data_IF_229279246133
#
_entry.id   IF_229279246133
#
_cell.length_a   1.000
_cell.length_b   1.000
_cell.length_c   1.000
_cell.angle_alpha   90.00
_cell.angle_beta   90.00
_cell.angle_gamma   90.00
#
_symmetry.space_group_name_H-M   'P 1'
#
loop_
_entity.id
_entity.type
_entity.pdbx_description
1 polymer ?
#
# COMPACT_ATOMS: atom_id res chain seq x y z
N UNK A 1 -21.70 56.57 -35.58
CA UNK A 1 -20.24 56.00 -35.57
C UNK A 1 -18.80 55.66 -34.81
N UNK A 2 -19.19 56.97 -33.79
CA UNK A 2 -17.95 57.02 -32.83
C UNK A 2 -18.30 55.56 -31.36
N UNK A 3 -18.75 55.46 -30.87
CA UNK A 3 -19.18 54.18 -29.68
C UNK A 3 -18.86 52.67 -30.39
N UNK A 4 -18.50 52.07 -31.21
CA UNK A 4 -18.03 51.19 -32.19
C UNK A 4 -16.38 51.05 -31.83
N UNK A 5 -15.62 52.03 -31.64
CA UNK A 5 -14.04 52.45 -31.20
C UNK A 5 -13.71 52.09 -29.76
N UNK A 6 -14.52 52.47 -28.59
CA UNK A 6 -14.40 51.87 -27.30
C UNK A 6 -15.07 50.95 -26.78
N UNK A 7 -15.60 49.76 -27.29
CA UNK A 7 -16.08 48.60 -27.37
C UNK A 7 -14.97 47.74 -26.65
N UNK A 8 -13.59 47.20 -27.39
CA UNK A 8 -12.33 46.23 -27.39
C UNK A 8 -11.95 47.55 -26.07
N UNK A 9 -11.65 48.50 -25.89
CA UNK A 9 -10.88 48.88 -24.42
C UNK A 9 -12.00 48.87 -23.40
N UNK A 10 -13.08 48.94 -23.25
CA UNK A 10 -14.02 48.67 -22.08
C UNK A 10 -14.21 47.01 -21.79
N UNK A 11 -14.32 46.63 -23.03
CA UNK A 11 -14.22 45.25 -22.29
C UNK A 11 -12.65 43.99 -22.09
N UNK A 12 -11.96 45.11 -22.76
CA UNK A 12 -10.04 44.26 -21.76
C UNK A 12 -10.11 45.15 -20.69
N UNK A 13 -10.39 46.06 -19.91
CA UNK A 13 -10.52 47.13 -18.76
C UNK A 13 -11.36 45.67 -17.38
N UNK A 14 -12.87 45.28 -18.19
CA UNK A 14 -13.43 44.77 -17.67
C UNK A 14 -13.09 43.41 -17.47
N UNK A 15 -12.26 42.69 -18.01
CA UNK A 15 -11.78 41.32 -18.14
C UNK A 15 -11.03 41.75 -17.41
N UNK A 16 -9.80 42.79 -17.14
CA UNK A 16 -8.35 42.57 -16.61
C UNK A 16 -8.80 42.68 -15.05
N UNK A 17 -9.66 43.81 -14.65
CA UNK A 17 -9.78 44.40 -13.60
C UNK A 17 -11.31 43.59 -12.63
N UNK A 18 -11.93 42.69 -12.89
CA UNK A 18 -13.00 41.94 -12.25
C UNK A 18 -12.76 41.18 -11.85
N UNK A 19 -11.81 39.79 -12.61
CA UNK A 19 -11.63 38.61 -12.18
C UNK A 19 -10.42 39.02 -11.58
N UNK A 20 -9.95 39.84 -11.75
CA UNK A 20 -8.45 39.92 -10.96
C UNK A 20 -8.35 40.61 -9.31
N UNK A 21 -9.09 41.10 -9.28
CA UNK A 21 -9.89 41.58 -7.68
C UNK A 21 -10.22 40.47 -6.80
N UNK A 22 -10.91 39.50 -7.32
CA UNK A 22 -10.62 38.11 -6.25
C UNK A 22 -8.94 37.55 -5.91
N UNK A 23 -8.54 37.16 -7.21
CA UNK A 23 -7.35 36.44 -7.09
C UNK A 23 -6.46 37.50 -6.37
N UNK A 24 -6.55 38.85 -6.29
CA UNK A 24 -5.22 39.14 -5.92
C UNK A 24 -5.34 39.48 -4.46
N UNK A 25 -6.55 38.80 -4.13
CA UNK A 25 -6.23 38.36 -2.32
C UNK A 25 -6.88 40.15 -1.37
N UNK A 26 -6.82 41.06 -2.14
CA UNK A 26 -7.07 43.10 -2.21
C UNK A 26 -8.46 42.82 -0.83
N UNK A 27 -9.38 41.78 -1.45
CA UNK A 27 -10.73 41.97 -0.66
C UNK A 27 -11.16 41.01 -0.16
N UNK A 28 -10.72 39.94 -0.79
CA UNK A 28 -11.12 38.37 -0.29
C UNK A 28 -10.32 37.69 -0.24
N UNK A 29 -9.97 36.66 0.95
CA UNK A 29 -9.19 35.88 0.90
C UNK A 29 -9.50 34.40 -0.38
N UNK A 30 -9.15 34.29 -1.14
CA UNK A 30 -9.18 32.63 -2.02
C UNK A 30 -8.07 32.23 -1.80
N UNK A 31 -8.40 30.94 -1.73
CA UNK A 31 -7.58 29.82 -1.80
C UNK A 31 -6.67 29.74 -3.43
N UNK A 32 -5.01 29.66 -2.85
CA UNK A 32 -4.06 29.79 -3.95
C UNK A 32 -4.75 28.62 -5.72
N UNK A 33 -5.01 28.05 -5.51
CA UNK A 33 -5.58 27.30 -6.12
C UNK A 33 -6.94 27.53 -7.45
N UNK A 34 -7.31 28.26 -6.50
CA UNK A 34 -8.60 29.14 -7.25
C UNK A 34 -8.26 30.11 -7.87
N UNK A 35 -7.04 30.96 -7.01
CA UNK A 35 -6.37 32.29 -7.68
C UNK A 35 -5.52 32.11 -8.94
N UNK A 36 -4.60 31.19 -9.09
CA UNK A 36 -4.32 30.32 -10.25
C UNK A 36 -5.02 30.44 -11.15
N UNK A 37 -6.28 29.72 -10.78
CA UNK A 37 -6.89 29.44 -12.26
C UNK A 37 -7.85 30.68 -12.45
N UNK A 38 -7.78 31.57 -11.76
CA UNK A 38 -8.86 32.55 -12.56
C UNK A 38 -8.31 33.46 -13.19
N UNK A 39 -6.38 33.53 -13.07
CA UNK A 39 -5.52 34.60 -13.63
C UNK A 39 -5.47 34.28 -14.92
N UNK A 40 -5.81 32.92 -15.96
CA UNK A 40 -6.30 33.61 -17.07
C UNK A 40 -7.36 34.09 -17.67
N UNK A 41 -8.45 34.77 -17.34
CA UNK A 41 -9.42 35.79 -17.46
C UNK A 41 -8.36 37.34 -17.18
N UNK A 42 -8.11 37.66 -16.26
CA UNK A 42 -7.07 39.21 -16.26
C UNK A 42 -6.01 38.71 -17.61
N UNK A 43 -5.30 37.74 -18.00
CA UNK A 43 -4.56 37.35 -19.21
C UNK A 43 -4.90 38.21 -19.96
N UNK A 44 -5.92 37.46 -21.20
CA UNK A 44 -7.14 37.50 -21.70
C UNK A 44 -7.37 39.26 -21.99
N UNK A 45 -7.64 39.94 -20.85
CA UNK A 45 -7.99 41.30 -20.93
C UNK A 45 -6.74 41.88 -21.31
N UNK A 46 -5.50 41.69 -20.54
CA UNK A 46 -4.28 42.39 -20.93
C UNK A 46 -4.26 42.18 -22.72
N UNK A 47 -4.51 40.88 -23.09
CA UNK A 47 -4.02 40.96 -24.52
C UNK A 47 -4.27 41.61 -25.28
N UNK A 48 -5.92 41.29 -25.03
CA UNK A 48 -6.76 42.43 -25.97
C UNK A 48 -6.60 43.73 -25.87
N UNK A 49 -5.88 44.32 -24.79
CA UNK A 49 -5.41 45.69 -24.45
C UNK A 49 -4.41 46.25 -25.23
N UNK A 50 -3.73 45.25 -25.44
CA UNK A 50 -2.15 45.35 -26.03
C UNK A 50 -2.41 45.13 -27.71
N UNK A 51 -3.22 44.28 -27.89
CA UNK A 51 -3.86 43.90 -29.57
C UNK A 51 -4.15 45.41 -29.89
N UNK A 52 -5.06 46.00 -29.28
CA UNK A 52 -6.03 46.71 -30.09
C UNK A 52 -5.39 48.50 -29.86
N UNK A 53 -4.13 48.59 -28.63
CA UNK A 53 -3.14 49.48 -28.53
C UNK A 53 -1.96 49.30 -30.06
N UNK A 54 -1.94 48.25 -30.03
CA UNK A 54 -1.38 48.09 -31.52
C UNK A 54 -1.88 48.46 -32.74
N UNK A 55 -3.24 47.96 -32.79
CA UNK A 55 -4.16 48.45 -34.16
C UNK A 55 -4.08 49.88 -34.47
N UNK A 56 -4.26 50.49 -33.25
CA UNK A 56 -4.29 51.52 -33.51
C UNK A 56 -2.91 52.85 -33.54
N UNK A 57 -1.80 51.90 -33.34
CA UNK A 57 -0.77 52.28 -33.81
C UNK A 57 -0.06 52.15 -35.41
N UNK A 58 -0.77 50.83 -35.40
CA UNK A 58 -0.37 50.34 -36.69
C UNK A 58 -1.59 51.26 -37.99
N UNK A 59 -2.79 51.61 -37.70
CA UNK A 59 -3.50 52.46 -38.93
C UNK A 59 -2.89 54.11 -38.82
N UNK A 60 -2.71 54.42 -37.57
CA UNK A 60 -2.37 55.60 -37.81
C UNK A 60 -1.20 55.98 -38.09
N UNK A 61 0.25 55.43 -38.26
CA UNK A 61 1.47 55.74 -38.39
C UNK A 61 2.23 54.42 -39.41
N UNK A 62 1.51 54.77 -40.13
CA UNK A 62 3.10 53.92 -41.53
C UNK A 62 4.28 53.76 -41.08
N UNK A 63 4.71 54.85 -41.10
CA UNK A 63 6.36 55.21 -41.02
C UNK A 63 7.17 53.99 -40.00
N UNK A 64 6.56 54.03 -38.88
CA UNK A 64 7.07 53.13 -37.82
C UNK A 64 6.33 51.90 -37.77
N UNK A 65 5.84 51.10 -38.80
CA UNK A 65 5.92 49.82 -39.11
C UNK A 65 6.32 48.59 -38.89
N UNK A 66 7.88 49.02 -39.65
CA UNK A 66 8.74 48.20 -39.36
C UNK A 66 9.77 48.50 -38.22
N UNK A 67 9.67 49.57 -37.72
CA UNK A 67 10.12 49.71 -36.15
C UNK A 67 9.77 49.31 -34.97
N UNK A 68 8.42 48.84 -35.41
CA UNK A 68 6.93 47.99 -34.41
C UNK A 68 7.51 46.89 -34.97
N UNK A 69 7.66 46.34 -36.07
CA UNK A 69 7.35 44.68 -36.42
C UNK A 69 8.90 44.29 -35.13
N UNK A 70 9.89 45.11 -35.69
CA UNK A 70 11.87 44.71 -34.94
C UNK A 70 11.36 44.35 -33.23
N UNK A 71 10.41 45.59 -33.05
CA UNK A 71 10.16 45.70 -31.63
C UNK A 71 9.49 44.77 -30.89
N UNK A 72 8.30 44.04 -31.55
CA UNK A 72 7.50 42.57 -31.39
C UNK A 72 8.50 41.65 -31.82
N UNK A 73 8.62 41.64 -32.37
CA UNK A 73 9.97 40.27 -32.93
C UNK A 73 11.06 40.09 -31.62
N UNK A 74 11.97 41.55 -31.30
CA UNK A 74 12.76 41.34 -30.54
C UNK A 74 11.94 40.93 -28.99
N UNK A 75 10.55 41.69 -28.56
CA UNK A 75 10.19 40.92 -27.17
C UNK A 75 9.57 39.76 -27.32
N UNK A 76 8.81 39.15 -28.28
CA UNK A 76 8.63 37.65 -28.31
C UNK A 76 10.10 36.61 -28.59
N UNK A 77 11.06 37.04 -29.38
CA UNK A 77 12.64 36.38 -28.90
C UNK A 77 13.02 36.42 -27.36
N UNK A 78 13.11 37.36 -26.95
CA UNK A 78 13.18 37.49 -25.55
C UNK A 78 12.25 36.47 -24.25
N UNK A 79 10.69 36.70 -24.90
CA UNK A 79 10.15 35.88 -23.97
C UNK A 79 10.05 34.59 -24.34
N UNK A 80 10.45 33.82 -25.29
CA UNK A 80 10.71 32.68 -25.84
C UNK A 80 12.09 32.70 -24.74
N UNK A 81 13.35 33.20 -25.24
CA UNK A 81 14.43 32.78 -24.23
C UNK A 81 14.07 32.82 -22.76
N UNK A 82 12.99 33.40 -22.15
CA UNK A 82 12.77 33.14 -20.77
C UNK A 82 11.64 32.22 -20.83
N UNK A 83 11.30 31.86 -21.42
CA UNK A 83 10.56 30.37 -21.50
C UNK A 83 11.52 29.69 -21.29
N UNK A 84 12.70 29.52 -21.77
CA UNK A 84 13.31 28.23 -22.22
C UNK A 84 14.55 28.28 -20.94
N UNK A 85 14.87 29.25 -20.80
CA UNK A 85 15.28 29.42 -19.23
C UNK A 85 14.85 28.56 -18.26
N UNK A 86 12.85 29.70 -18.05
CA UNK A 86 12.12 28.97 -16.85
C UNK A 86 12.42 27.90 -17.03
N UNK A 87 12.09 26.98 -17.92
CA UNK A 87 11.34 25.62 -18.35
C UNK A 87 12.59 24.20 -17.35
N UNK A 88 14.03 25.04 -17.15
CA UNK A 88 15.29 25.04 -16.60
C UNK A 88 15.04 24.25 -15.11
N UNK A 89 13.91 25.81 -14.61
CA UNK A 89 13.25 25.48 -12.88
C UNK A 89 12.47 24.24 -12.58
N UNK A 90 11.64 24.16 -14.06
CA UNK A 90 10.92 22.88 -13.97
C UNK A 90 11.09 21.24 -14.09
N UNK A 91 12.69 21.53 -14.40
CA UNK A 91 13.35 19.99 -14.71
C UNK A 91 13.36 18.91 -13.48
N UNK A 92 13.86 19.69 -12.78
CA UNK A 92 13.69 18.59 -11.07
C UNK A 92 13.04 19.74 -10.50
N UNK A 93 12.79 18.56 -8.82
CA UNK A 93 12.12 19.24 -7.59
C UNK A 93 13.26 19.86 -7.08
N UNK A 94 14.26 19.76 -7.18
CA UNK A 94 15.55 20.38 -6.37
C UNK A 94 15.63 22.50 -7.35
N UNK A 95 15.43 21.79 -8.71
CA UNK A 95 15.76 23.23 -9.17
C UNK A 95 14.39 24.27 -9.15
N UNK A 96 13.59 23.45 -9.09
CA UNK A 96 11.81 23.96 -8.78
C UNK A 96 12.17 24.84 -7.31
N UNK A 97 12.78 23.88 -6.57
CA UNK A 97 12.69 24.73 -5.04
C UNK A 97 13.85 25.53 -4.62
N UNK A 98 14.77 25.78 -5.03
CA UNK A 98 15.59 26.39 -5.43
C UNK A 98 15.42 28.06 -5.75
N UNK A 99 14.89 27.49 -6.89
CA UNK A 99 14.53 28.98 -7.70
C UNK A 99 12.85 29.86 -6.87
N UNK A 100 12.31 28.96 -6.19
CA UNK A 100 11.28 29.42 -5.29
C UNK A 100 11.72 30.16 -4.13
N UNK A 101 12.95 28.98 -3.62
CA UNK A 101 13.33 30.09 -2.16
C UNK A 101 14.08 31.75 -2.92
N UNK A 102 15.08 31.44 -4.07
CA UNK A 102 15.58 32.60 -4.82
C UNK A 102 14.75 33.73 -4.61
N UNK A 103 13.49 33.57 -5.60
CA UNK A 103 12.47 34.35 -5.61
C UNK A 103 11.41 34.58 -4.37
N UNK A 104 11.60 34.08 -3.44
CA UNK A 104 10.62 34.34 -1.85
C UNK A 104 11.24 33.77 -0.69
N UNK A 105 12.57 34.66 -0.08
CA UNK A 105 13.41 34.04 0.26
C UNK A 105 13.47 33.89 2.01
N UNK A 106 12.11 35.04 2.07
CA UNK A 106 11.38 34.80 3.37
C UNK A 106 9.91 34.42 3.77
N UNK A 107 9.53 33.27 2.99
CA UNK A 107 9.07 32.31 3.00
C UNK A 107 9.30 30.90 3.73
N UNK A 108 8.45 30.44 4.96
CA UNK A 108 8.57 30.03 5.56
C UNK A 108 8.54 28.64 4.89
N UNK A 109 7.53 28.34 3.84
CA UNK A 109 6.73 27.09 3.38
C UNK A 109 7.60 26.99 2.64
N UNK A 110 8.82 28.23 1.86
CA UNK A 110 9.52 27.69 0.61
C UNK A 110 10.75 26.43 1.54
N UNK A 111 11.32 27.09 2.46
CA UNK A 111 12.46 26.76 3.54
C UNK A 111 12.04 25.16 3.79
N UNK A 112 10.45 25.04 4.26
CA UNK A 112 10.20 24.11 4.55
C UNK A 112 10.00 22.99 3.65
N UNK A 113 9.69 23.18 2.77
CA UNK A 113 9.16 22.49 1.45
C UNK A 113 10.92 22.02 0.72
N UNK A 114 11.61 22.77 0.58
CA UNK A 114 13.39 22.40 0.51
C UNK A 114 14.16 21.49 1.56
N UNK A 115 13.68 21.97 2.89
CA UNK A 115 14.32 20.87 3.76
C UNK A 115 13.74 19.72 3.61
N UNK A 116 12.24 19.52 3.46
CA UNK A 116 12.10 18.64 3.28
C UNK A 116 12.24 17.39 2.04
N UNK A 117 12.80 18.06 0.86
CA UNK A 117 13.56 17.74 -0.64
C UNK A 117 14.76 16.78 0.25
N UNK A 118 15.82 18.01 0.58
CA UNK A 118 16.95 17.81 1.33
C UNK A 118 17.28 16.81 2.56
N UNK A 119 16.10 16.24 3.48
CA UNK A 119 16.13 15.52 4.31
C UNK A 119 15.25 14.07 3.13
N UNK A 120 15.11 14.06 2.40
CA UNK A 120 14.61 12.71 1.40
C UNK A 120 15.76 12.33 -0.04
N UNK A 121 16.42 13.51 0.02
CA UNK A 121 17.87 13.15 -0.56
C UNK A 121 18.78 12.85 0.80
N UNK A 122 18.84 12.59 2.23
CA UNK A 122 20.10 12.05 3.23
C UNK A 122 20.70 13.44 3.15
N UNK A 123 20.82 14.72 2.60
CA UNK A 123 21.17 15.65 2.88
C UNK A 123 20.41 16.47 4.44
N UNK A 124 21.07 16.25 5.52
CA UNK A 124 20.19 15.92 6.84
C UNK A 124 20.84 17.39 7.58
N UNK A 125 22.18 17.93 7.47
CA UNK A 125 22.42 18.89 8.05
C UNK A 125 22.01 20.48 7.05
N UNK A 126 21.52 19.99 5.51
CA UNK A 126 21.19 20.90 5.07
C UNK A 126 19.90 21.42 5.49
N UNK A 127 19.19 20.12 5.45
CA UNK A 127 17.61 19.86 6.07
C UNK A 127 17.44 20.53 7.01
N UNK A 128 17.98 20.26 8.57
CA UNK A 128 17.97 21.13 9.72
C UNK A 128 18.00 22.60 9.37
N UNK A 129 19.52 23.12 8.90
CA UNK A 129 18.88 24.69 8.50
C UNK A 129 18.13 25.38 7.84
N UNK A 130 17.40 24.35 6.78
CA UNK A 130 16.73 25.09 6.15
C UNK A 130 15.21 25.29 7.09
N UNK A 131 15.01 23.86 8.17
CA UNK A 131 13.88 24.06 9.07
C UNK A 131 13.65 25.18 10.02
N UNK A 132 14.93 24.93 10.61
CA UNK A 132 15.49 26.48 11.42
C UNK A 132 15.31 27.77 10.87
N UNK A 133 15.19 27.92 9.84
CA UNK A 133 14.79 29.30 8.83
C UNK A 133 13.45 29.17 8.47
N UNK A 134 12.69 27.97 8.48
CA UNK A 134 11.06 27.69 8.68
C UNK A 134 10.76 28.47 9.43
N UNK A 135 11.16 27.94 10.64
CA UNK A 135 10.70 27.88 12.07
C UNK A 135 10.81 29.48 12.54
N UNK A 136 12.09 30.15 12.23
CA UNK A 136 12.57 31.15 12.52
C UNK A 136 11.63 32.48 11.79
N UNK A 137 11.19 32.20 10.59
CA UNK A 137 10.17 32.87 9.45
C UNK A 137 8.59 32.93 10.36
N UNK A 138 8.32 31.31 10.66
CA UNK A 138 6.60 31.21 11.21
C UNK A 138 7.40 30.18 12.54
N UNK A 139 7.56 30.64 13.36
CA UNK A 139 7.33 29.80 14.92
C UNK A 139 6.56 28.62 15.72
N UNK A 140 5.04 28.91 15.18
CA UNK A 140 3.91 27.81 15.02
C UNK A 140 3.89 27.08 13.92
N UNK A 141 4.59 26.35 12.83
CA UNK A 141 4.65 25.60 12.24
C UNK A 141 4.91 24.17 12.61
N UNK A 142 3.72 23.58 12.67
CA UNK A 142 3.80 22.50 13.18
C UNK A 142 4.51 20.90 12.91
N UNK A 143 3.91 21.19 11.70
CA UNK A 143 4.50 20.01 10.71
C UNK A 143 6.19 20.81 10.28
N UNK A 144 6.74 21.62 10.22
CA UNK A 144 8.05 21.79 10.43
C UNK A 144 8.79 21.16 11.48
N UNK A 145 8.40 21.88 12.66
CA UNK A 145 9.01 21.13 13.73
C UNK A 145 8.60 19.63 13.79
N UNK A 146 7.71 18.98 13.46
CA UNK A 146 7.46 17.48 13.26
C UNK A 146 8.70 16.89 12.82
N UNK A 147 9.00 17.71 11.18
CA UNK A 147 9.82 17.05 10.30
C UNK A 147 11.16 17.06 10.84
N UNK A 148 11.44 18.39 11.71
CA UNK A 148 13.07 18.47 12.08
C UNK A 148 13.62 17.21 13.27
N UNK A 149 12.16 17.11 14.14
CA UNK A 149 12.24 16.58 15.00
C UNK A 149 12.36 14.88 14.53
N UNK A 150 12.18 14.78 13.48
CA UNK A 150 12.52 13.44 13.04
C UNK A 150 13.96 13.03 12.25
N UNK A 151 14.61 14.02 12.30
CA UNK A 151 16.10 14.02 11.60
C UNK A 151 17.13 14.68 12.86
N UNK A 152 16.89 15.01 13.57
CA UNK A 152 17.46 15.31 15.21
C UNK A 152 18.07 14.15 15.64
N UNK A 153 19.44 13.91 15.74
CA UNK A 153 19.93 13.12 16.64
C UNK A 153 20.22 12.93 18.16
N UNK A 154 19.62 14.25 18.73
CA UNK A 154 19.72 14.02 20.24
C UNK A 154 18.28 14.39 20.37
N UNK A 155 17.54 12.90 21.69
CA UNK A 155 16.49 12.93 21.53
C UNK A 155 15.84 14.19 22.84
N UNK A 156 16.26 14.50 23.46
CA UNK A 156 15.65 15.68 24.14
C UNK A 156 15.63 16.75 23.73
N UNK A 157 16.21 17.14 22.17
CA UNK A 157 15.69 18.29 21.38
C UNK A 157 14.54 17.82 20.16
N UNK A 158 14.84 16.52 19.93
CA UNK A 158 13.58 15.77 19.20
C UNK A 158 12.40 15.78 19.87
N UNK A 159 12.58 15.31 20.99
CA UNK A 159 11.18 15.58 21.83
C UNK A 159 10.29 16.22 22.41
N UNK A 160 11.12 17.89 22.48
CA UNK A 160 11.06 19.37 22.21
C UNK A 160 10.47 19.93 21.08
N UNK A 161 10.78 19.22 20.32
CA UNK A 161 10.08 19.72 18.47
C UNK A 161 9.18 18.89 18.46
N UNK A 162 8.61 18.11 18.62
CA UNK A 162 7.57 16.76 18.53
C UNK A 162 6.35 17.45 19.63
N UNK A 163 6.80 17.98 20.65
CA UNK A 163 6.32 18.14 21.73
C UNK A 163 5.43 19.70 21.48
N UNK A 164 6.49 20.57 21.32
CA UNK A 164 6.25 21.91 20.06
C UNK A 164 4.90 21.66 19.14
N UNK A 165 5.12 20.77 17.86
CA UNK A 165 4.00 20.36 17.31
C UNK A 165 3.02 20.18 17.45
N UNK A 166 2.95 19.33 18.49
CA UNK A 166 1.83 18.63 18.93
C UNK A 166 0.63 20.00 19.92
N UNK A 167 1.73 21.16 20.81
CA UNK A 167 1.44 22.57 21.00
C UNK A 167 0.24 23.29 19.93
N UNK A 168 1.03 23.82 18.96
CA UNK A 168 1.20 24.73 18.10
C UNK A 168 -0.41 23.49 17.05
N UNK A 169 -0.34 22.32 16.98
CA UNK A 169 -1.45 21.77 16.24
C UNK A 169 -1.87 20.03 17.12
N UNK A 170 -2.88 20.16 18.07
CA UNK A 170 -3.07 19.59 19.54
C UNK A 170 -3.67 18.22 18.24
N UNK A 171 -4.01 18.09 16.82
CA UNK A 171 -4.21 17.04 16.55
C UNK A 171 -3.51 16.31 15.40
N UNK A 172 -2.17 16.93 15.36
CA UNK A 172 -1.38 16.11 14.69
C UNK A 172 -0.75 15.42 14.54
N UNK A 173 -1.15 13.98 14.12
CA UNK A 173 -1.43 12.78 14.35
C UNK A 173 0.11 11.93 13.57
N UNK A 174 0.72 12.46 13.09
CA UNK A 174 2.44 12.00 12.43
C UNK A 174 3.03 12.51 14.57
N UNK A 175 2.71 13.79 14.91
CA UNK A 175 3.52 14.50 15.95
C UNK A 175 3.74 13.26 17.03
N UNK A 176 2.33 13.17 17.31
CA UNK A 176 2.08 12.08 18.49
C UNK A 176 2.52 10.40 18.17
N UNK A 177 2.39 10.34 16.93
CA UNK A 177 3.20 8.92 16.56
C UNK A 177 4.24 8.94 16.40
N UNK A 178 5.30 10.22 15.84
CA UNK A 178 7.20 10.16 16.05
C UNK A 178 7.06 10.26 17.47
N UNK A 179 6.91 11.08 18.69
CA UNK A 179 6.81 11.16 19.94
C UNK A 179 6.67 9.86 20.32
N UNK A 180 5.71 9.34 20.13
CA UNK A 180 5.33 7.46 20.81
C UNK A 180 6.78 6.99 20.15
N UNK A 181 6.97 6.93 18.92
CA UNK A 181 8.17 5.97 18.62
C UNK A 181 9.76 6.34 19.25
N UNK A 182 9.91 8.13 19.63
CA UNK A 182 10.65 8.06 20.85
C UNK A 182 10.66 7.70 22.19
N UNK A 183 9.75 7.43 22.62
CA UNK A 183 9.57 7.05 23.79
C UNK A 183 9.66 5.85 23.55
N UNK A 184 8.87 4.78 22.66
CA UNK A 184 9.03 3.60 22.79
C UNK A 184 10.92 3.22 22.82
N UNK A 185 11.98 4.25 22.03
CA UNK A 185 13.33 3.53 21.66
C UNK A 185 13.64 3.79 23.08
N UNK A 186 13.39 5.11 24.25
CA UNK A 186 13.90 5.53 25.44
C UNK A 186 13.24 4.63 26.32
N UNK A 187 12.34 3.28 26.27
CA UNK A 187 11.96 2.89 27.12
C UNK A 187 10.62 3.31 27.68
N UNK A 188 10.31 4.61 27.30
CA UNK A 188 9.29 4.84 27.94
C UNK A 188 8.05 4.54 27.67
N UNK A 189 8.18 3.04 27.80
CA UNK A 189 6.61 2.89 27.34
C UNK A 189 5.13 2.83 27.88
N UNK A 190 4.74 3.73 29.01
CA UNK A 190 3.61 4.42 29.59
C UNK A 190 3.56 5.29 28.49
N UNK A 191 4.32 6.49 28.35
CA UNK A 191 4.00 7.37 27.76
C UNK A 191 4.17 7.16 26.03
N UNK A 192 4.72 6.22 25.31
CA UNK A 192 4.56 5.98 24.04
C UNK A 192 3.34 5.25 24.00
N UNK A 193 2.83 4.27 24.50
CA UNK A 193 1.57 4.02 24.54
C UNK A 193 0.73 4.95 24.68
N UNK A 194 0.19 6.21 25.64
CA UNK A 194 -0.43 7.07 25.18
C UNK A 194 -0.61 8.03 24.42
N UNK A 195 0.62 8.12 23.51
CA UNK A 195 0.47 8.80 21.95
C UNK A 195 0.41 8.39 21.45
N UNK A 196 0.48 6.83 21.38
CA UNK A 196 -0.01 5.85 19.82
C UNK A 196 -1.56 6.13 20.50
N UNK A 197 -1.98 5.50 21.50
CA UNK A 197 -3.93 6.07 21.53
C UNK A 197 -4.26 7.23 21.00
N UNK A 198 -3.40 8.31 21.70
CA UNK A 198 -4.04 9.50 20.66
C UNK A 198 -4.22 9.46 19.08
N UNK A 199 -3.11 8.78 18.32
CA UNK A 199 -3.56 8.59 17.38
C UNK A 199 -4.62 7.94 16.60
N UNK A 200 -4.82 6.90 17.50
CA UNK A 200 -5.32 6.15 16.58
C UNK A 200 -7.09 7.00 17.00
N UNK A 201 -7.03 7.83 18.84
CA UNK A 201 -8.67 8.72 19.03
C UNK A 201 -8.68 9.65 17.64
N UNK A 202 -7.29 10.02 17.00
CA UNK A 202 -7.58 11.34 16.49
C UNK A 202 -7.70 10.53 14.87
N UNK A 203 -6.83 9.62 14.55
CA UNK A 203 -7.38 9.06 12.86
C UNK A 203 -7.19 7.40 13.09
N UNK A 204 -8.70 6.95 13.30
CA UNK A 204 -9.11 5.70 13.47
C UNK A 204 -8.30 4.67 12.59
N UNK A 205 -8.09 5.37 11.57
CA UNK A 205 -7.23 4.67 9.63
C UNK A 205 -5.99 4.46 9.62
N UNK A 206 -4.89 5.43 10.74
CA UNK A 206 -3.81 5.27 11.15
C UNK A 206 -3.44 3.83 11.33
N UNK A 207 -2.73 2.95 10.52
CA UNK A 207 -2.34 1.28 10.48
C UNK A 207 -1.13 1.73 11.05
N UNK A 208 -0.16 2.62 10.77
CA UNK A 208 0.57 2.61 11.87
C UNK A 208 1.28 2.41 13.40
N UNK A 209 -0.04 3.51 14.04
CA UNK A 209 0.05 3.11 15.59
C UNK A 209 -0.38 1.79 16.16
N UNK A 210 -1.19 1.37 15.56
CA UNK A 210 -1.70 -0.13 15.74
C UNK A 210 -0.35 -1.24 15.68
N UNK A 211 0.30 -1.05 14.66
CA UNK A 211 1.39 -1.62 14.39
C UNK A 211 2.86 -1.26 15.79
N UNK A 212 2.44 -0.43 15.73
CA UNK A 212 3.60 0.54 16.84
C UNK A 212 3.32 -0.46 18.26
N UNK A 213 1.94 -0.11 18.31
CA UNK A 213 1.24 -0.64 19.70
C UNK A 213 1.39 -2.17 19.71
N UNK A 214 1.35 -3.03 18.91
CA UNK A 214 1.47 -4.36 18.59
C UNK A 214 2.98 -4.46 19.14
N UNK A 215 3.53 -4.25 18.35
CA UNK A 215 5.16 -3.93 19.25
C UNK A 215 5.67 -3.70 20.41
N UNK A 216 4.70 -2.48 20.91
CA UNK A 216 5.21 -2.22 22.02
C UNK A 216 4.93 -3.10 23.61
N UNK A 217 3.31 -3.46 23.32
CA UNK A 217 2.79 -4.78 24.09
C UNK A 217 2.76 -5.76 23.87
N UNK A 218 4.11 -6.54 22.81
CA UNK A 218 4.58 -7.84 22.94
C UNK A 218 3.69 -9.20 22.51
N UNK A 219 4.22 -9.95 21.88
CA UNK A 219 3.00 -11.36 21.48
C UNK A 219 1.80 -11.59 22.34
N UNK A 220 2.65 -11.46 23.70
CA UNK A 220 1.50 -11.77 24.31
C UNK A 220 0.30 -11.39 25.35
N UNK A 221 0.43 -10.30 25.03
CA UNK A 221 -0.97 -8.91 25.45
C UNK A 221 -2.37 -9.40 24.94
N UNK A 222 -3.20 -9.59 25.85
CA UNK A 222 -3.94 -10.07 25.40
C UNK A 222 -4.95 -9.15 24.38
N UNK A 223 -4.65 -7.79 24.23
CA UNK A 223 -5.37 -6.83 22.99
C UNK A 223 -4.36 -7.41 21.77
N UNK A 224 -3.79 -7.63 21.57
CA UNK A 224 -2.60 -7.68 20.30
C UNK A 224 -3.61 -8.37 19.12
N UNK A 225 -4.36 -9.34 19.82
CA UNK A 225 -5.47 -9.78 18.89
C UNK A 225 -6.39 -9.20 18.29
N UNK A 226 -6.97 -7.91 19.10
CA UNK A 226 -7.97 -7.37 18.75
C UNK A 226 -7.00 -6.26 17.76
N UNK A 227 -6.26 -5.51 18.00
CA UNK A 227 -5.75 -4.92 17.52
C UNK A 227 -5.03 -5.38 15.93
N UNK A 228 -4.08 -6.45 16.09
CA UNK A 228 -3.86 -7.04 14.64
C UNK A 228 -5.40 -7.30 13.69
N UNK A 229 -6.21 -7.50 14.40
CA UNK A 229 -7.10 -7.37 13.66
C UNK A 229 -8.00 -6.31 12.82
N UNK A 230 -7.88 -5.78 13.43
CA UNK A 230 -8.24 -4.12 12.95
C UNK A 230 -7.41 -3.81 11.88
N UNK A 231 -5.95 -4.38 12.16
CA UNK A 231 -5.15 -3.90 10.87
C UNK A 231 -5.49 -4.45 9.73
N UNK A 232 -5.74 -5.76 9.75
CA UNK A 232 -6.35 -6.22 8.59
C UNK A 232 -7.94 -6.14 7.96
N UNK A 233 -8.57 -5.56 8.42
CA UNK A 233 -9.77 -4.85 8.35
C UNK A 233 -9.56 -3.70 7.75
N UNK A 234 -8.62 -2.74 8.50
CA UNK A 234 -7.83 -1.18 7.40
C UNK A 234 -7.43 -1.50 5.87
N UNK A 235 -6.84 -2.70 5.75
CA UNK A 235 -6.10 -3.22 4.92
C UNK A 235 -6.40 -4.07 4.04
N UNK A 236 -7.90 -4.27 3.71
CA UNK A 236 -8.42 -5.48 2.85
C UNK A 236 -7.98 -6.13 1.81
N UNK A 237 -6.51 -4.94 1.16
CA UNK A 237 -6.22 -5.30 -0.17
C UNK A 237 -4.59 -6.02 0.39
N UNK A 238 -4.17 -5.71 1.13
CA UNK A 238 -2.56 -6.37 1.50
C UNK A 238 -2.70 -7.79 1.88
N UNK A 239 -1.75 -8.78 1.67
CA UNK A 239 -1.98 -10.14 1.62
C UNK A 239 -1.15 -10.29 3.06
N UNK A 240 -0.29 -9.14 3.31
CA UNK A 240 0.91 -9.21 4.20
C UNK A 240 0.54 -9.17 5.83
N UNK A 241 -0.71 -8.36 5.69
CA UNK A 241 -1.07 -8.46 7.08
C UNK A 241 -1.92 -9.58 7.78
N UNK A 242 -2.64 -9.90 6.61
CA UNK A 242 -3.69 -11.36 7.03
C UNK A 242 -2.68 -12.30 7.27
N UNK A 243 -1.78 -12.42 6.55
CA UNK A 243 -0.33 -13.43 6.79
C UNK A 243 0.50 -12.91 8.03
N UNK A 244 0.25 -11.94 8.36
CA UNK A 244 1.32 -12.05 9.61
C UNK A 244 0.36 -11.82 10.92
N UNK A 245 -1.19 -12.07 10.82
CA UNK A 245 -1.75 -12.32 11.37
C UNK A 245 -2.43 -13.76 11.91
N UNK A 246 -2.23 -15.01 11.06
CA UNK A 246 -2.16 -16.14 10.64
C UNK A 246 -1.07 -16.56 11.43
N UNK A 247 0.38 -16.12 11.37
CA UNK A 247 1.46 -16.23 11.84
C UNK A 247 1.35 -16.18 13.32
N UNK A 248 0.67 -15.27 14.04
CA UNK A 248 0.61 -14.74 15.11
C UNK A 248 -0.07 -15.99 15.55
N UNK A 249 -1.76 -16.12 15.50
CA UNK A 249 -2.47 -16.86 15.56
C UNK A 249 -2.11 -18.26 16.10
N UNK A 250 -1.06 -18.71 14.92
CA UNK A 250 -0.46 -20.19 15.10
C UNK A 250 0.53 -20.07 16.17
N UNK A 251 1.19 -19.21 16.57
CA UNK A 251 1.61 -19.37 18.01
C UNK A 251 1.04 -19.19 19.16
N UNK A 252 -0.13 -18.39 18.84
CA UNK A 252 -0.82 -18.57 20.51
C UNK A 252 -1.83 -19.91 20.09
N UNK A 253 -1.56 -20.80 19.39
CA UNK A 253 -1.99 -22.97 19.02
C UNK A 253 -3.48 -22.47 18.81
N UNK A 254 -4.08 -21.21 18.04
CA UNK A 254 -5.47 -21.09 17.38
C UNK A 254 -5.37 -21.15 16.04
N UNK A 255 -5.09 -23.09 15.74
CA UNK A 255 -5.11 -23.19 14.12
C UNK A 255 -5.93 -23.38 13.44
N UNK A 256 -7.62 -23.07 14.10
CA UNK A 256 -8.51 -22.84 12.83
C UNK A 256 -8.09 -21.73 12.09
N UNK A 257 -8.50 -20.56 13.27
CA UNK A 257 -8.49 -19.38 12.95
C UNK A 257 -7.59 -19.00 12.03
N UNK A 258 -6.12 -19.05 12.37
CA UNK A 258 -4.90 -19.00 11.59
C UNK A 258 -5.29 -19.38 10.03
N UNK A 259 -5.63 -20.80 9.69
CA UNK A 259 -5.77 -20.69 7.83
C UNK A 259 -6.47 -19.95 7.59
N UNK A 260 -8.33 -19.53 8.52
CA UNK A 260 -8.86 -18.48 7.42
C UNK A 260 -8.20 -17.24 7.27
N UNK A 261 -7.18 -16.57 7.99
CA UNK A 261 -6.54 -15.75 7.72
C UNK A 261 -5.21 -15.86 6.50
N UNK A 262 -4.36 -17.26 6.65
CA UNK A 262 -3.44 -17.75 5.63
C UNK A 262 -4.33 -17.68 4.09
N UNK A 263 -5.58 -18.17 3.94
CA UNK A 263 -6.69 -18.40 2.92
C UNK A 263 -6.78 -16.99 2.67
N UNK A 264 -7.67 -15.85 3.07
CA UNK A 264 -7.70 -14.42 2.73
C UNK A 264 -6.56 -13.85 2.26
N UNK A 265 -5.46 -14.57 3.16
CA UNK A 265 -4.58 -13.53 2.68
C UNK A 265 -3.51 -14.63 1.49
N UNK A 266 -3.44 -15.55 0.88
CA UNK A 266 -3.94 -16.05 -0.47
C UNK A 266 -4.91 -15.89 -1.31
N UNK A 267 -6.01 -15.83 -1.35
CA UNK A 267 -6.76 -15.31 -2.09
C UNK A 267 -6.63 -13.83 -2.81
N UNK A 268 -5.95 -13.34 -1.71
CA UNK A 268 -5.35 -11.62 -2.30
C UNK A 268 -4.40 -11.81 -2.73
N UNK A 269 -2.97 -12.41 -2.26
CA UNK A 269 -1.66 -12.71 -3.13
C UNK A 269 -1.72 -14.60 -3.18
N UNK A 270 -1.58 -15.06 -4.17
CA UNK A 270 -1.67 -16.75 -4.39
C UNK A 270 0.33 -17.16 -3.74
N UNK A 271 0.79 -15.79 -4.76
CA UNK A 271 2.50 -15.72 -4.01
C UNK A 271 3.11 -15.64 -2.89
N UNK A 272 2.18 -14.97 -1.65
CA UNK A 272 2.51 -14.78 -0.77
C UNK A 272 3.08 -16.07 0.14
N UNK A 273 4.26 -15.97 0.61
CA UNK A 273 5.17 -17.37 0.86
C UNK A 273 4.73 -17.38 2.71
N UNK A 274 4.70 -16.58 3.39
CA UNK A 274 4.27 -16.73 5.03
C UNK A 274 2.97 -17.16 4.81
N UNK A 275 2.13 -17.26 4.16
CA UNK A 275 0.47 -18.04 4.30
C UNK A 275 1.19 -18.98 3.89
N UNK A 276 1.78 -19.09 2.44
CA UNK A 276 1.84 -20.87 2.11
C UNK A 276 2.42 -21.68 3.48
N UNK A 277 3.84 -21.03 3.71
CA UNK A 277 4.53 -21.98 4.66
C UNK A 277 3.31 -21.96 6.12
N UNK A 278 2.53 -20.79 6.24
CA UNK A 278 1.46 -21.15 7.46
C UNK A 278 0.47 -22.47 6.87
N UNK A 279 -0.22 -22.75 5.96
CA UNK A 279 -0.88 -23.70 5.79
C UNK A 279 -0.40 -25.06 5.52
N UNK A 280 1.23 -24.88 5.21
CA UNK A 280 2.08 -26.23 4.97
C UNK A 280 1.89 -27.11 6.56
N UNK A 281 2.30 -25.74 7.56
CA UNK A 281 2.64 -26.82 9.22
C UNK A 281 1.36 -26.71 9.28
N UNK A 282 0.48 -26.37 9.31
CA UNK A 282 -1.15 -26.75 9.01
C UNK A 282 -1.84 -28.32 8.75
N UNK A 283 -1.62 -28.31 7.22
CA UNK A 283 -1.74 -29.82 7.06
C UNK A 283 -0.30 -31.20 7.47
N UNK A 284 0.41 -30.10 7.82
CA UNK A 284 1.47 -31.48 8.68
C UNK A 284 1.46 -31.65 9.76
N UNK A 285 0.55 -30.89 10.29
CA UNK A 285 0.31 -31.27 11.87
C UNK A 285 -0.67 -31.88 12.17
N UNK A 286 -1.81 -31.77 11.27
CA UNK A 286 -3.04 -32.95 10.99
C UNK A 286 -2.68 -34.32 10.42
N UNK A 287 -1.69 -34.56 9.56
CA UNK A 287 -1.49 -35.24 8.88
C UNK A 287 -2.25 -35.74 7.59
N UNK A 288 -2.28 -34.34 7.21
CA UNK A 288 -2.94 -34.51 5.69
C UNK A 288 -1.78 -34.68 4.64
N UNK A 289 -1.37 -35.24 4.38
CA UNK A 289 -0.04 -35.64 3.71
C UNK A 289 -0.66 -35.02 1.57
N UNK A 290 -1.77 -36.00 1.58
CA UNK A 290 -2.64 -35.74 -0.12
C UNK A 290 -2.28 -34.06 -0.17
N UNK A 291 -2.90 -33.53 0.72
CA UNK A 291 -3.47 -32.55 0.67
C UNK A 291 -2.09 -31.23 0.45
N UNK A 292 -1.01 -31.26 1.44
CA UNK A 292 0.48 -31.09 1.44
C UNK A 292 0.74 -31.01 0.36
N UNK A 293 0.61 -32.35 -0.21
CA UNK A 293 1.54 -32.77 -1.36
C UNK A 293 1.14 -31.94 -2.84
N UNK A 294 -0.22 -31.79 -2.60
CA UNK A 294 -1.43 -31.39 -3.63
C UNK A 294 -0.79 -29.67 -3.84
N UNK A 295 -0.97 -28.82 -2.55
CA UNK A 295 -0.75 -27.53 -2.44
C UNK A 295 0.76 -27.04 -2.86
N UNK A 296 1.95 -28.09 -2.40
CA UNK A 296 3.30 -27.58 -3.20
C UNK A 296 3.22 -27.81 -4.25
N UNK A 297 2.87 -28.64 -5.29
CA UNK A 297 2.94 -28.74 -6.29
C UNK A 297 2.37 -27.61 -7.16
N UNK A 298 1.08 -27.45 -6.97
CA UNK A 298 0.48 -26.03 -7.33
C UNK A 298 1.08 -25.22 -6.88
N UNK A 299 1.98 -24.41 -5.81
CA UNK A 299 2.44 -23.31 -5.62
C UNK A 299 3.53 -23.32 -6.88
N UNK A 300 4.34 -24.14 -6.53
CA UNK A 300 5.70 -24.42 -7.59
C UNK A 300 5.35 -24.33 -8.93
N UNK A 301 4.22 -24.80 -9.68
CA UNK A 301 3.75 -24.35 -10.62
C UNK A 301 3.33 -22.77 -10.81
N UNK A 302 3.01 -22.67 -9.82
CA UNK A 302 2.08 -21.20 -9.95
C UNK A 302 3.56 -20.36 -9.82
N UNK A 303 4.39 -20.32 -9.10
CA UNK A 303 6.03 -19.42 -9.34
C UNK A 303 6.28 -19.69 -11.29
N UNK A 304 6.50 -21.05 -10.88
CA UNK A 304 7.33 -21.03 -12.28
C UNK A 304 6.56 -20.40 -13.70
N UNK A 305 5.45 -20.70 -13.62
CA UNK A 305 4.22 -19.70 -14.53
C UNK A 305 4.54 -17.92 -14.63
N UNK A 306 4.90 -17.92 -13.53
CA UNK A 306 5.16 -16.10 -12.31
C UNK A 306 6.81 -15.89 -13.16
N UNK A 307 7.41 -17.02 -13.62
CA UNK A 307 9.17 -16.65 -13.84
C UNK A 307 9.60 -16.60 -12.12
N UNK A 308 9.34 -17.54 -11.30
CA UNK A 308 9.65 -16.93 -9.52
C UNK A 308 10.73 -18.39 -9.90
N UNK A 309 12.22 -17.89 -9.12
CA UNK A 309 12.83 -19.24 -9.07
C UNK A 309 12.20 -20.09 -7.83
N UNK A 310 12.00 -21.11 -8.11
CA UNK A 310 11.22 -21.99 -7.29
C UNK A 310 12.58 -22.73 -6.59
N UNK A 311 14.06 -22.41 -6.46
CA UNK A 311 15.10 -22.62 -6.07
C UNK A 311 14.84 -22.49 -4.22
N UNK A 312 14.26 -21.47 -4.09
CA UNK A 312 14.92 -21.02 -2.55
C UNK A 312 14.36 -21.49 -1.47
N UNK A 313 13.19 -22.06 -1.37
CA UNK A 313 12.73 -22.76 -0.11
C UNK A 313 12.86 -24.35 0.65
N UNK A 314 14.15 -23.96 1.46
CA UNK A 314 14.64 -25.31 1.89
C UNK A 314 13.30 -26.19 2.79
N UNK A 315 13.05 -25.16 3.28
CA UNK A 315 11.87 -25.61 4.36
C UNK A 315 10.54 -26.76 3.66
N UNK A 316 10.41 -26.66 2.41
CA UNK A 316 9.19 -27.38 1.58
C UNK A 316 10.16 -28.46 1.07
N UNK A 317 11.55 -28.15 0.56
CA UNK A 317 11.80 -29.40 -0.49
C UNK A 317 12.77 -30.45 0.67
N UNK A 318 13.11 -29.95 1.75
CA UNK A 318 13.41 -30.90 3.00
C UNK A 318 11.91 -32.21 3.32
N UNK A 319 10.72 -31.49 3.36
CA UNK A 319 9.72 -32.30 3.85
C UNK A 319 9.37 -33.18 2.56
N UNK A 320 9.38 -32.57 1.28
CA UNK A 320 9.39 -33.73 0.08
C UNK A 320 10.46 -34.72 0.08
N UNK A 321 11.85 -34.12 0.22
CA UNK A 321 12.76 -35.19 0.47
C UNK A 321 12.50 -36.43 1.16
N UNK A 322 12.00 -35.95 2.27
CA UNK A 322 11.82 -36.77 3.39
C UNK A 322 10.61 -37.57 2.74
N UNK A 323 9.69 -37.48 2.99
CA UNK A 323 8.54 -38.10 2.15
C UNK A 323 9.16 -39.12 1.42
N UNK A 324 9.23 -38.60 -0.04
CA UNK A 324 9.78 -39.69 -1.23
C UNK A 324 10.63 -40.68 -0.35
N UNK A 325 12.00 -40.41 0.40
CA UNK A 325 12.29 -40.73 1.16
C UNK A 325 12.11 -42.13 1.85
N UNK A 326 10.67 -41.71 2.62
CA UNK A 326 10.23 -42.57 3.57
C UNK A 326 9.12 -43.80 3.03
N UNK A 327 8.48 -43.38 1.62
CA UNK A 327 8.07 -44.06 0.82
C UNK A 327 8.92 -45.32 0.17
N UNK A 328 9.94 -44.46 -0.42
CA UNK A 328 10.60 -45.75 -1.04
C UNK A 328 11.45 -46.87 0.07
N UNK A 329 11.54 -46.27 1.56
CA UNK A 329 12.14 -46.92 2.39
C UNK A 329 11.04 -48.39 2.42
N UNK A 330 10.18 -48.16 2.47
CA UNK A 330 8.44 -48.35 3.05
C UNK A 330 8.52 -49.60 1.57
N UNK A 331 8.60 -49.05 0.39
CA UNK A 331 8.41 -49.80 -0.77
C UNK A 331 9.60 -51.40 -1.03
N UNK A 332 10.81 -50.78 -0.50
CA UNK A 332 11.79 -51.47 0.15
C UNK A 332 11.62 -52.61 0.53
N UNK A 333 11.26 -52.17 2.17
CA UNK A 333 11.08 -53.04 3.06
C UNK A 333 9.98 -54.22 3.02
N UNK A 334 9.01 -53.36 2.43
CA UNK A 334 7.66 -54.59 2.21
C UNK A 334 8.53 -55.78 0.77
N UNK A 335 9.25 -55.21 0.11
CA UNK A 335 9.84 -56.09 -0.83
C UNK A 335 10.86 -57.17 -0.27
N UNK A 336 11.36 -56.83 1.10
CA UNK A 336 12.46 -57.89 1.89
C UNK A 336 11.28 -59.22 2.47
N UNK A 337 10.34 -58.01 3.05
CA UNK A 337 9.63 -59.28 3.35
C UNK A 337 8.29 -60.04 3.06
N UNK A 338 8.53 -59.68 2.02
CA UNK A 338 7.57 -60.56 0.70
C UNK A 338 8.34 -61.94 0.33
N UNK A 339 9.32 -62.05 0.92
CA UNK A 339 10.78 -63.17 0.42
C UNK A 339 10.92 -63.67 1.37
N UNK A 340 9.81 -64.59 2.18
CA UNK A 340 10.06 -66.05 2.65
C UNK A 340 8.99 -66.57 2.09
N UNK A 341 9.18 -67.36 0.98
CA UNK A 341 8.99 -68.57 0.61
C UNK A 341 9.58 -69.10 -0.36
N UNK A 342 10.43 -70.31 -0.73
CA UNK A 342 10.81 -71.34 -1.41
C UNK A 342 10.65 -71.04 -2.95
N UNK A 343 11.98 -71.20 -3.42
CA UNK A 343 11.85 -71.57 -4.82
C UNK A 343 11.02 -72.57 -5.51
N UNK A 344 9.81 -71.97 -6.11
CA UNK A 344 9.38 -72.63 -7.22
C UNK A 344 8.48 -71.61 -8.61
N UNK A 345 9.68 -71.17 -9.39
CA UNK A 345 8.59 -71.03 -10.39
C UNK A 345 7.28 -69.91 -10.49
N UNK A 346 7.95 -68.55 -10.61
CA UNK A 346 6.76 -67.73 -11.09
C UNK A 346 6.47 -67.84 -12.58
N UNK A 347 5.28 -67.68 -12.66
CA UNK A 347 4.68 -67.14 -14.21
C UNK A 347 4.30 -65.60 -14.21
N UNK A 348 5.13 -64.96 -15.26
CA UNK A 348 4.62 -64.41 -16.23
C UNK A 348 3.49 -62.64 -15.48
N UNK A 349 3.84 -61.94 -15.04
CA UNK A 349 2.60 -60.68 -14.80
C UNK A 349 1.72 -60.37 -15.21
N UNK A 350 0.45 -60.72 -15.30
CA UNK A 350 -0.80 -60.71 -15.95
C UNK A 350 -1.11 -59.18 -15.96
N UNK A 351 -0.91 -59.08 -17.28
CA UNK A 351 -1.34 -57.68 -17.79
C UNK A 351 -2.72 -56.59 -17.60
N UNK A 352 -3.64 -57.57 -17.37
CA UNK A 352 -5.32 -57.38 -17.33
C UNK A 352 -5.30 -56.66 -16.45
N UNK A 353 -4.42 -56.92 -14.86
CA UNK A 353 -5.07 -56.02 -13.38
C UNK A 353 -5.13 -54.94 -13.80
N UNK A 354 -3.40 -54.28 -14.27
CA UNK A 354 -3.18 -53.19 -14.27
C UNK A 354 -3.71 -52.09 -15.20
N UNK A 355 -4.69 -52.77 -15.68
CA UNK A 355 -5.73 -51.99 -16.67
C UNK A 355 -7.07 -51.83 -16.12
N UNK A 356 -7.17 -52.69 -15.46
CA UNK A 356 -8.89 -52.30 -14.40
C UNK A 356 -8.71 -51.26 -13.28
N UNK A 357 -7.09 -51.35 -12.69
CA UNK A 357 -6.92 -50.06 -12.00
C UNK A 357 -6.99 -48.99 -12.54
N UNK A 358 -6.54 -48.86 -13.72
CA UNK A 358 -6.49 -47.48 -14.26
C UNK A 358 -8.07 -47.19 -14.64
N UNK A 359 -8.42 -48.39 -15.20
CA UNK A 359 -10.02 -48.01 -15.10
C UNK A 359 -10.75 -47.22 -13.90
N UNK A 360 -10.17 -47.92 -12.73
CA UNK A 360 -11.45 -47.68 -11.86
C UNK A 360 -10.69 -45.79 -11.23
N UNK A 361 -9.91 -45.56 -11.90
CA UNK A 361 -9.24 -43.86 -10.71
C UNK A 361 -9.75 -43.50 -11.84
N UNK A 362 -10.62 -43.24 -13.06
CA UNK A 362 -11.23 -42.52 -13.89
C UNK A 362 -12.74 -42.38 -13.68
N UNK A 363 -13.18 -43.20 -13.36
CA UNK A 363 -14.89 -43.14 -12.77
C UNK A 363 -15.18 -42.31 -11.65
N UNK A 364 -14.48 -41.62 -10.54
CA UNK A 364 -14.89 -41.16 -9.30
C UNK A 364 -14.65 -39.49 -9.67
N UNK A 365 -14.49 -38.99 -10.65
CA UNK A 365 -14.55 -37.49 -11.66
C UNK A 365 -15.75 -37.49 -12.19
N UNK A 366 -17.06 -38.20 -11.72
CA UNK A 366 -18.38 -37.41 -12.37
C UNK A 366 -18.30 -36.40 -11.50
N UNK A 367 -18.69 -35.12 -12.15
CA UNK A 367 -19.24 -34.19 -11.65
C UNK A 367 -20.80 -34.45 -11.29
N UNK A 368 -21.09 -33.97 -9.93
CA UNK A 368 -22.06 -33.49 -9.70
C UNK A 368 -23.20 -32.43 -10.01
N UNK A 369 -24.49 -32.66 -10.62
CA UNK A 369 -25.41 -31.92 -11.14
C UNK A 369 -26.63 -31.42 -10.64
N UNK A 370 -26.67 -30.12 -10.69
CA UNK A 370 -27.63 -30.08 -9.53
C UNK A 370 -29.37 -29.82 -9.97
N UNK A 371 -29.45 -31.10 -10.59
CA UNK A 371 -30.87 -30.80 -11.01
C UNK A 371 -31.33 -32.88 -10.85
N UNK A 372 -30.48 -33.26 -9.71
CA UNK A 372 -30.66 -34.57 -9.52
C UNK A 372 -31.82 -34.79 -8.44
N UNK A 373 -33.01 -35.11 -8.32
CA UNK A 373 -34.10 -34.91 -7.39
C UNK A 373 -33.75 -35.49 -6.02
N UNK A 374 -32.30 -36.76 -6.22
CA UNK A 374 -31.76 -37.15 -4.74
C UNK A 374 -31.08 -36.72 -4.27
N UNK A 375 -30.65 -35.23 -4.65
CA UNK A 375 -29.90 -33.63 -3.83
C UNK A 375 -30.61 -33.26 -2.39
N UNK A 376 -32.34 -33.45 -3.01
CA UNK A 376 -32.64 -32.54 -2.03
C UNK A 376 -33.45 -33.30 -0.83
N UNK A 377 -33.21 -34.68 -1.17
CA UNK A 377 -33.57 -35.99 0.17
C UNK A 377 -32.92 -35.61 1.21
N UNK A 378 -31.19 -36.16 0.09
CA UNK A 378 -29.78 -35.81 0.75
C UNK A 378 -29.69 -34.82 1.36
N UNK A 379 -29.91 -33.87 1.25
CA UNK A 379 -29.73 -31.93 1.98
C UNK A 379 -30.74 -32.47 3.34
N UNK A 380 -32.04 -32.78 2.80
CA UNK A 380 -32.94 -32.64 4.91
C UNK A 380 -32.03 -33.83 5.43
N UNK A 381 -31.65 -34.91 4.80
CA UNK A 381 -31.05 -35.76 5.84
C UNK A 381 -30.06 -35.44 6.48
N UNK A 382 -29.07 -34.44 6.41
CA UNK A 382 -28.05 -33.60 6.73
C UNK A 382 -28.48 -32.35 7.64
N UNK A 383 -29.88 -32.31 7.49
CA UNK A 383 -30.09 -30.78 7.93
C UNK A 383 -30.48 -31.41 9.16
N UNK A 384 -31.10 -32.17 9.38
CA UNK A 384 -31.69 -33.02 10.35
C UNK A 384 -31.12 -34.14 11.75
N UNK A 385 -29.45 -34.27 10.88
CA UNK A 385 -28.29 -34.45 11.61
C UNK A 385 -27.59 -33.40 12.21
N UNK A 386 -27.81 -32.14 11.62
CA UNK A 386 -26.69 -30.91 12.38
C UNK A 386 -27.78 -30.47 13.46
N UNK A 387 -29.09 -30.54 13.59
CA UNK A 387 -29.73 -30.22 14.62
C UNK A 387 -29.77 -30.79 15.79
N UNK A 388 -29.45 -32.33 15.29
CA UNK A 388 -29.28 -33.54 16.73
C UNK A 388 -27.66 -32.85 17.01
N UNK A 389 -26.65 -32.20 16.97
CA UNK A 389 -25.36 -32.07 17.53
C UNK A 389 -24.70 -31.22 18.12
N UNK A 390 -25.79 -30.38 18.45
CA UNK A 390 -25.89 -28.69 19.41
C UNK A 390 -25.11 -29.14 20.88
N UNK A 391 -23.94 -29.82 21.38
CA UNK A 391 -22.96 -29.44 22.21
C UNK A 391 -21.94 -30.43 22.71
N UNK A 392 -20.77 -29.70 23.09
CA UNK A 392 -19.15 -29.88 22.01
C UNK A 392 -18.33 -30.89 22.95
N UNK A 393 -17.52 -31.16 22.10
CA UNK A 393 -16.36 -32.26 22.58
C UNK A 393 -15.32 -31.61 21.29
N UNK A 394 -13.91 -31.57 21.77
CA UNK A 394 -12.92 -30.63 21.11
C UNK A 394 -12.00 -31.79 19.79
N UNK A 395 -12.66 -32.91 19.74
CA UNK A 395 -12.06 -34.26 18.77
C UNK A 395 -12.70 -34.42 17.29
N UNK A 396 -14.11 -34.54 17.60
CA UNK A 396 -14.71 -34.33 16.34
C UNK A 396 -15.04 -33.63 15.49
N UNK A 397 -14.52 -32.32 15.50
CA UNK A 397 -14.26 -30.88 14.84
C UNK A 397 -13.13 -31.27 13.61
N UNK A 398 -12.26 -32.13 14.12
CA UNK A 398 -11.28 -32.22 13.06
C UNK A 398 -11.53 -33.07 11.93
N UNK A 399 -12.60 -33.68 12.24
CA UNK A 399 -12.90 -34.66 10.77
C UNK A 399 -14.30 -34.11 10.20
N UNK A 400 -15.20 -32.96 11.09
CA UNK A 400 -16.11 -32.20 9.94
C UNK A 400 -15.90 -30.76 9.62
N UNK A 401 -14.89 -30.66 9.16
CA UNK A 401 -13.95 -29.48 8.42
C UNK A 401 -14.25 -29.99 7.02
N UNK A 402 -15.31 -29.48 6.66
CA UNK A 402 -15.21 -29.63 4.92
C UNK A 402 -14.78 -28.53 4.19
N UNK A 403 -13.07 -29.21 4.32
CA UNK A 403 -12.25 -28.16 3.60
C UNK A 403 -12.93 -28.35 1.47
N UNK A 404 -13.85 -28.78 1.55
CA UNK A 404 -14.19 -28.44 -0.16
C UNK A 404 -14.79 -27.11 0.00
N UNK A 405 -14.91 -26.65 0.65
CA UNK A 405 -15.46 -24.80 1.18
C UNK A 405 -14.63 -24.33 0.62
N UNK A 406 -13.22 -24.88 1.23
CA UNK A 406 -11.96 -23.96 0.90
C UNK A 406 -10.84 -24.22 -0.18
N UNK A 407 -11.98 -25.18 -1.19
CA UNK A 407 -11.42 -25.76 -2.46
C UNK A 407 -11.04 -24.32 -3.55
N UNK A 408 -11.07 -22.78 -2.88
CA UNK A 408 -10.95 -21.77 -3.45
C UNK A 408 -9.50 -21.74 -4.26
N UNK A 409 -8.58 -22.24 -3.88
CA UNK A 409 -7.33 -22.36 -4.68
C UNK A 409 -7.62 -23.59 -5.38
N UNK A 410 -8.59 -23.95 -6.44
CA UNK A 410 -8.77 -24.95 -7.10
C UNK A 410 -9.23 -23.55 -8.89
N UNK A 411 -9.19 -22.61 -8.51
CA UNK A 411 -10.00 -21.72 -9.57
C UNK A 411 -9.27 -20.37 -9.95
N UNK A 412 -7.58 -20.45 -9.17
CA UNK A 412 -7.16 -19.96 -9.51
C UNK A 412 -5.98 -20.62 -10.32
#
# INVERSE_FOLDING_TARGET
>A
MKNIRQSPLILGILLLVLPFLPASNLLLTVGFVIAERVLYIPSLGCILLVVYGFQIIWNNYAKHRQTLLCLITLVLVSSCLRTVIRNRDWRSRESLLRSGLQTLPHNAKMHYNYANFLRDSSRHELAKSHYYMALKLWPTYASAHNNLGTILKNNHEAEKHFLAAIKYASNHVNAHFNLGQLYRKNNKTMESEKMLKKCIKLEPNFTPAYLELVRLRGPNHKSVAGLLRTVVELNPHDSYYAAKFGEWLCKKGNHLEALKFFWLSLRICATQRDSVIGVFRHFRKFGQKARTFQMLTRWHNLLRKKGLNVKQDFYLQEWQLKNELSYKIKEYSTSIDGNNYTSNTIPAPDQKKREKQAKWTVQKNKTLNPGDKHYKEKIELLRKKEEESANPSSEQDAKTLDFSKFALLTYC
#
